data_IF_332627354127
#
_entry.id   IF_332627354127
#
_cell.length_a   1.000
_cell.length_b   1.000
_cell.length_c   1.000
_cell.angle_alpha   90.00
_cell.angle_beta   90.00
_cell.angle_gamma   90.00
#
_symmetry.space_group_name_H-M   'P 1'
#
loop_
_entity.id
_entity.type
_entity.pdbx_description
1 polymer ?
#
# COMPACT_ATOMS: atom_id res chain seq x y z
N UNK A 1 -10.20 -13.89 -20.62
CA UNK A 1 -10.09 -13.96 -19.09
C UNK A 1 -9.65 -14.34 -18.35
N UNK A 2 -8.58 -14.18 -17.20
CA UNK A 2 -7.43 -14.63 -16.73
C UNK A 2 -8.14 -15.81 -15.47
N UNK A 3 -7.71 -16.75 -14.77
CA UNK A 3 -7.95 -17.40 -14.55
C UNK A 3 -7.84 -16.59 -12.52
N UNK A 4 -8.51 -17.63 -11.80
CA UNK A 4 -8.73 -17.26 -10.49
C UNK A 4 -6.84 -16.95 -9.79
N UNK A 5 -6.29 -17.70 -10.05
CA UNK A 5 -4.94 -18.02 -9.72
C UNK A 5 -4.17 -16.92 -10.34
N UNK A 6 -4.46 -16.33 -11.53
CA UNK A 6 -3.33 -15.34 -12.33
C UNK A 6 -3.87 -14.06 -11.65
N UNK A 7 -5.51 -13.78 -11.25
CA UNK A 7 -5.69 -12.80 -10.80
C UNK A 7 -5.49 -12.40 -9.18
N UNK A 8 -5.44 -13.51 -8.38
CA UNK A 8 -4.72 -13.57 -7.16
C UNK A 8 -3.14 -13.50 -7.16
N UNK A 9 -2.73 -13.92 -8.33
CA UNK A 9 -1.07 -13.23 -8.30
C UNK A 9 -0.47 -11.97 -8.70
N UNK A 10 -1.63 -11.07 -9.46
CA UNK A 10 -1.41 -9.99 -9.83
C UNK A 10 -2.15 -9.46 -9.10
N UNK A 11 -2.82 -9.75 -7.99
CA UNK A 11 -3.30 -8.44 -6.92
C UNK A 11 -2.09 -8.64 -6.16
N UNK A 12 -1.38 -9.77 -5.11
CA UNK A 12 -0.54 -9.62 -4.78
C UNK A 12 0.99 -8.70 -5.27
N UNK A 13 1.22 -9.54 -6.25
CA UNK A 13 2.13 -8.68 -6.54
C UNK A 13 2.08 -7.12 -6.98
N UNK A 14 0.88 -6.17 -7.05
CA UNK A 14 0.41 -4.97 -6.82
C UNK A 14 0.58 -4.14 -5.57
N UNK A 15 0.40 -5.69 -4.78
CA UNK A 15 0.27 -5.10 -3.24
C UNK A 15 2.25 -4.76 -2.89
N UNK A 16 2.79 -5.18 -3.60
CA UNK A 16 4.44 -5.76 -3.50
C UNK A 16 4.86 -4.46 -3.68
N UNK A 17 4.08 -4.16 -5.60
CA UNK A 17 5.00 -2.92 -6.23
C UNK A 17 4.35 -1.63 -5.33
N UNK A 18 3.41 -1.42 -4.71
CA UNK A 18 2.58 0.06 -3.91
C UNK A 18 3.98 -0.03 -2.04
N UNK A 19 3.73 -1.65 -1.82
CA UNK A 19 4.82 -1.59 -0.48
C UNK A 19 6.20 -1.39 -1.00
N UNK A 20 7.01 -1.51 -2.30
CA UNK A 20 8.40 -0.72 -2.85
C UNK A 20 7.80 0.82 -2.55
N UNK A 21 6.95 1.49 -3.23
CA UNK A 21 6.96 2.91 -3.32
C UNK A 21 6.74 3.06 -2.37
N UNK A 22 5.95 2.97 -1.11
CA UNK A 22 5.58 3.16 0.35
C UNK A 22 6.89 2.90 1.53
N UNK A 23 7.71 2.51 0.71
CA UNK A 23 9.14 2.41 1.67
C UNK A 23 9.71 2.63 1.20
N UNK A 24 9.63 3.12 0.02
CA UNK A 24 10.13 4.61 -0.52
C UNK A 24 10.19 5.83 0.14
N UNK A 25 8.91 6.03 -0.19
CA UNK A 25 8.47 7.13 0.51
C UNK A 25 8.78 7.41 1.82
N UNK A 26 8.93 6.70 2.72
CA UNK A 26 8.62 6.49 4.23
C UNK A 26 10.20 6.90 4.31
N UNK A 27 11.45 5.59 3.59
CA UNK A 27 12.83 6.21 3.29
C UNK A 27 12.99 8.16 2.92
N UNK A 28 13.09 8.56 2.27
CA UNK A 28 12.66 9.63 1.18
C UNK A 28 12.14 10.82 2.52
N UNK A 29 10.83 10.57 2.65
CA UNK A 29 10.07 11.21 4.07
C UNK A 29 11.37 11.95 5.34
N UNK A 30 11.61 10.56 5.81
CA UNK A 30 12.44 10.91 7.37
C UNK A 30 13.88 11.62 6.69
N UNK A 31 14.55 11.48 5.77
CA UNK A 31 15.79 12.33 5.50
C UNK A 31 15.03 13.76 5.31
N UNK A 32 14.46 13.65 4.15
CA UNK A 32 14.25 15.15 3.53
C UNK A 32 12.91 16.08 5.25
N UNK A 33 12.80 15.14 6.28
CA UNK A 33 12.41 15.84 7.33
C UNK A 33 13.54 15.84 8.22
N UNK A 34 14.73 15.24 8.07
CA UNK A 34 15.64 15.42 9.31
C UNK A 34 15.75 14.83 9.88
N UNK A 35 14.72 14.25 10.70
CA UNK A 35 14.55 12.96 11.40
C UNK A 35 15.30 11.54 11.24
N UNK A 36 15.88 11.03 10.01
CA UNK A 36 16.44 10.03 9.57
C UNK A 36 15.57 8.99 9.01
N UNK A 37 15.58 8.34 8.34
CA UNK A 37 15.24 7.26 7.67
C UNK A 37 15.41 6.40 8.78
N UNK A 38 14.25 5.29 9.21
CA UNK A 38 14.22 4.03 9.55
C UNK A 38 15.66 3.11 9.40
N UNK A 39 15.72 2.11 9.82
CA UNK A 39 16.88 1.35 9.54
C UNK A 39 16.62 0.47 8.83
N UNK A 40 17.25 0.09 7.40
CA UNK A 40 16.58 -0.64 6.38
C UNK A 40 17.18 -1.93 6.36
N UNK A 41 16.92 -2.74 7.81
CA UNK A 41 16.80 -3.84 7.64
C UNK A 41 15.93 -5.48 7.56
N UNK A 42 16.61 -6.36 6.67
CA UNK A 42 15.60 -7.48 6.26
C UNK A 42 14.38 -7.60 6.79
N UNK A 43 14.06 -7.57 8.11
CA UNK A 43 12.62 -7.68 8.91
C UNK A 43 11.90 -6.46 8.43
N UNK A 44 12.17 -5.36 8.49
CA UNK A 44 11.83 -3.91 8.38
C UNK A 44 11.16 -4.42 6.69
N UNK A 45 12.15 -4.47 5.90
CA UNK A 45 11.47 -4.57 4.14
C UNK A 45 10.20 -5.71 4.17
N UNK A 46 10.77 -6.43 5.03
CA UNK A 46 9.93 -7.98 4.62
C UNK A 46 8.76 -7.94 4.80
N UNK A 47 8.56 -7.39 6.34
CA UNK A 47 6.92 -7.11 6.71
C UNK A 47 6.33 -5.89 6.05
N UNK A 48 7.03 -5.43 5.39
CA UNK A 48 6.01 -4.40 4.70
C UNK A 48 5.93 -4.79 3.27
N UNK A 49 6.61 -5.43 3.04
CA UNK A 49 6.04 -6.18 1.23
C UNK A 49 5.40 -7.34 1.49
N UNK A 50 5.41 -8.34 2.60
CA UNK A 50 4.47 -9.52 3.07
C UNK A 50 2.94 -8.75 3.29
N UNK A 51 2.64 -7.89 3.83
CA UNK A 51 1.33 -7.32 4.41
C UNK A 51 1.19 -6.19 3.11
N UNK A 52 1.93 -5.77 2.25
CA UNK A 52 1.88 -5.04 1.56
C UNK A 52 0.85 -5.99 0.15
N UNK A 53 1.48 -7.45 -0.04
CA UNK A 53 0.97 -8.04 -0.83
C UNK A 53 0.09 -8.57 -0.29
N UNK A 54 -0.50 -8.85 0.77
CA UNK A 54 -1.79 -9.18 1.61
C UNK A 54 -2.66 -8.06 1.15
N UNK A 55 -2.57 -7.09 1.35
CA UNK A 55 -3.58 -5.72 1.66
C UNK A 55 -3.59 -5.65 -0.11
N UNK A 56 -3.06 -6.02 -1.03
CA UNK A 56 -3.00 -6.09 -2.24
C UNK A 56 -4.56 -6.77 -3.08
N UNK A 57 -4.40 -8.03 -2.02
CA UNK A 57 -5.85 -8.26 -2.70
C UNK A 57 -7.10 -7.55 -2.52
N UNK A 58 -7.17 -6.44 -1.89
CA UNK A 58 -8.53 -5.67 -1.76
C UNK A 58 -9.05 -5.45 -3.43
N UNK A 59 -7.75 -5.22 -4.21
CA UNK A 59 -7.90 -4.68 -5.95
C UNK A 59 -8.77 -6.29 -6.51
N UNK A 60 -8.86 -7.16 -5.72
CA UNK A 60 -9.68 -8.38 -6.46
C UNK A 60 -11.56 -7.57 -6.49
N UNK A 61 -12.08 -6.84 -5.55
CA UNK A 61 -13.01 -6.14 -5.03
C UNK A 61 -13.22 -5.11 -6.01
N UNK A 62 -14.57 -4.90 -7.06
CA UNK A 62 -14.95 -4.42 -8.23
C UNK A 62 -15.31 -3.45 -7.91
N UNK A 63 -14.84 -2.53 -7.11
CA UNK A 63 -14.75 -1.31 -6.93
C UNK A 63 -13.87 -0.23 -7.66
N UNK A 64 -14.69 0.78 -8.50
CA UNK A 64 -13.91 1.79 -9.24
C UNK A 64 -13.22 1.27 -10.02
N UNK A 65 -13.38 -0.10 -11.31
CA UNK A 65 -12.41 -0.41 -11.71
C UNK A 65 -11.80 0.70 -13.04
N UNK A 66 -12.53 2.07 -13.22
CA UNK A 66 -12.19 2.60 -14.53
C UNK A 66 -11.60 3.91 -13.67
N UNK A 67 -11.49 3.91 -12.88
CA UNK A 67 -10.81 5.24 -12.23
C UNK A 67 -9.52 4.81 -11.14
N UNK A 68 -8.75 3.81 -11.68
CA UNK A 68 -7.35 3.36 -10.72
C UNK A 68 -6.97 4.55 -10.03
N UNK A 69 -6.58 6.06 -9.69
CA UNK A 69 -6.11 7.13 -9.40
C UNK A 69 -7.16 6.58 -8.00
N UNK A 70 -8.54 6.85 -8.24
CA UNK A 70 -9.86 6.70 -7.14
C UNK A 70 -9.40 5.61 -6.12
N UNK A 71 -9.39 4.57 -6.98
CA UNK A 71 -9.54 2.80 -6.37
C UNK A 71 -8.32 3.10 -5.61
N UNK A 72 -7.06 3.76 -6.19
CA UNK A 72 -5.71 3.29 -5.21
C UNK A 72 -6.04 4.44 -3.54
N UNK A 73 -6.47 5.84 -3.87
CA UNK A 73 -6.94 6.36 -2.49
C UNK A 73 -7.42 5.53 -1.95
N UNK A 74 -8.83 5.05 -2.17
CA UNK A 74 -10.12 4.33 -1.52
C UNK A 74 -9.19 3.51 -0.62
N UNK A 75 -9.00 2.28 -1.46
CA UNK A 75 -8.30 0.54 -1.33
C UNK A 75 -7.00 1.11 -0.02
N UNK A 76 -6.59 2.21 -0.07
CA UNK A 76 -5.70 2.32 0.80
C UNK A 76 -5.59 3.60 2.52
N UNK A 77 -6.95 3.32 2.42
CA UNK A 77 -7.55 3.55 3.64
C UNK A 77 -7.65 2.62 4.35
N UNK A 78 -8.03 1.40 3.86
CA UNK A 78 -7.85 0.14 4.58
C UNK A 78 -6.59 -0.15 5.65
N UNK A 79 -5.48 -0.25 4.75
CA UNK A 79 -4.10 -0.60 5.49
C UNK A 79 -3.92 0.80 6.28
N UNK A 80 -4.32 2.14 5.85
CA UNK A 80 -3.86 3.22 7.16
C UNK A 80 -4.75 3.81 8.19
N UNK A 81 -5.91 2.65 8.25
CA UNK A 81 -6.48 2.43 9.54
C UNK A 81 -6.44 1.56 10.02
N UNK A 82 -6.09 -0.24 9.51
CA UNK A 82 -5.85 -1.21 10.10
C UNK A 82 -3.92 -0.38 11.29
N UNK A 83 -3.00 0.14 10.40
CA UNK A 83 -2.08 0.80 11.11
C UNK A 83 -2.12 1.72 12.07
N UNK A 84 -3.33 2.69 12.19
CA UNK A 84 -3.78 3.45 13.55
C UNK A 84 -4.54 2.52 14.48
N UNK A 85 -4.95 1.55 13.90
CA UNK A 85 -5.68 0.72 15.35
C UNK A 85 -4.90 -0.87 15.79
N UNK A 86 -5.46 -1.97 14.62
CA UNK A 86 -4.86 -2.99 14.89
C UNK A 86 -3.37 -3.09 15.00
N UNK A 87 -2.65 -2.49 14.45
CA UNK A 87 -1.06 -2.67 14.23
C UNK A 87 -0.57 -1.52 14.86
N UNK A 88 -1.56 -0.49 15.53
CA UNK A 88 -0.46 0.38 16.56
C UNK A 88 -0.08 0.45 17.93
N UNK A 89 1.15 0.95 17.85
CA UNK A 89 2.25 0.06 18.59
C UNK A 89 1.80 0.80 20.31
N UNK A 90 1.27 -0.03 21.29
CA UNK A 90 0.71 -0.26 22.45
C UNK A 90 1.74 1.36 23.25
N UNK A 91 0.75 2.07 23.78
CA UNK A 91 1.35 2.73 24.47
C UNK A 91 1.82 4.28 23.77
N UNK A 92 1.42 4.29 22.55
CA UNK A 92 1.79 5.58 22.02
C UNK A 92 0.93 6.05 21.54
N UNK A 93 0.37 7.51 21.80
CA UNK A 93 -0.97 8.14 21.21
C UNK A 93 -0.92 8.48 19.83
N UNK A 94 -1.57 8.45 18.90
CA UNK A 94 -1.12 8.54 17.49
C UNK A 94 -1.90 10.49 17.35
N UNK A 95 -0.59 10.73 17.36
CA UNK A 95 -0.39 12.59 16.78
C UNK A 95 -1.47 12.64 15.99
N UNK A 96 -1.76 13.92 15.59
CA UNK A 96 -1.83 14.59 14.10
C UNK A 96 -1.19 14.35 12.80
N UNK A 97 0.07 14.35 12.84
CA UNK A 97 0.89 14.73 11.88
C UNK A 97 1.27 12.98 11.69
N UNK A 98 1.30 12.24 12.74
CA UNK A 98 1.20 10.43 12.31
C UNK A 98 0.29 10.12 11.81
N UNK A 99 -1.08 11.11 11.84
CA UNK A 99 -2.22 10.01 11.11
C UNK A 99 -1.87 10.53 9.98
N UNK A 100 -1.83 11.98 9.60
CA UNK A 100 -1.57 12.32 8.42
C UNK A 100 -0.55 11.34 7.32
N UNK A 101 0.79 11.15 7.87
CA UNK A 101 2.01 10.66 7.58
C UNK A 101 0.93 9.41 7.26
N UNK A 102 0.31 8.10 8.39
CA UNK A 102 -0.08 7.00 7.51
C UNK A 102 -0.78 7.03 6.62
N UNK A 103 -1.83 7.98 6.87
CA UNK A 103 -2.82 8.49 5.52
C UNK A 103 -2.44 8.45 4.10
N UNK A 104 -1.02 9.60 4.27
CA UNK A 104 -0.31 9.90 2.94
C UNK A 104 0.64 8.65 2.45
N UNK A 105 1.10 8.02 3.28
CA UNK A 105 2.04 6.89 2.33
C UNK A 105 1.23 5.59 2.07
N UNK A 106 -0.22 5.62 3.13
CA UNK A 106 -0.94 4.01 1.96
C UNK A 106 -1.54 4.93 1.17
N UNK A 107 -1.70 5.90 0.87
CA UNK A 107 -2.41 6.93 -0.39
C UNK A 107 -1.41 6.15 -1.45
N UNK A 108 0.28 6.53 -1.48
CA UNK A 108 0.98 6.29 -2.14
C UNK A 108 1.09 4.50 -2.51
N UNK A 109 0.87 3.53 -1.54
CA UNK A 109 0.97 2.16 -1.43
C UNK A 109 -0.22 2.13 -2.75
N UNK A 110 -1.46 2.68 -2.07
CA UNK A 110 -2.28 2.47 -2.99
C UNK A 110 -2.88 2.75 -4.06
N UNK A 111 -2.06 4.11 -4.54
CA UNK A 111 -1.88 4.40 -5.97
C UNK A 111 -0.92 3.78 -6.36
N UNK A 112 -0.04 3.52 -6.52
CA UNK A 112 1.33 2.77 -6.77
C UNK A 112 0.44 1.56 -7.08
N UNK A 113 0.32 0.69 -6.42
CA UNK A 113 -0.58 -0.83 -6.89
C UNK A 113 -1.85 -0.71 -7.41
N UNK A 114 -2.82 0.47 -7.77
CA UNK A 114 -3.45 0.51 -8.48
C UNK A 114 -3.48 0.33 -10.11
N UNK A 115 -2.39 1.10 -10.28
CA UNK A 115 -1.99 1.43 -11.12
C UNK A 115 -0.89 0.51 -12.09
N UNK A 116 -0.55 -0.05 -11.16
CA UNK A 116 0.00 -1.31 -11.11
C UNK A 116 -0.65 -2.82 -11.91
N UNK A 117 -1.59 -2.90 -11.28
CA UNK A 117 -2.37 -3.89 -11.33
C UNK A 117 -3.48 -3.53 -12.17
N UNK A 118 -4.06 -2.44 -12.62
CA UNK A 118 -4.40 -2.03 -13.76
C UNK A 118 -3.64 -2.22 -15.30
N UNK A 119 -2.53 -1.86 -14.93
CA UNK A 119 -1.82 -2.23 -16.36
C UNK A 119 -1.66 -3.80 -16.58
N UNK A 120 -1.28 -4.10 -15.12
CA UNK A 120 -0.87 -5.60 -15.38
C UNK A 120 -2.00 -6.57 -15.97
N UNK A 121 -3.17 -5.93 -15.91
CA UNK A 121 -4.71 -6.52 -16.26
C UNK A 121 -4.74 -6.29 -17.58
N UNK A 122 -4.32 -5.26 -18.19
CA UNK A 122 -4.62 -4.45 -19.03
C UNK A 122 -6.35 -4.70 -19.71
N UNK A 123 -6.45 -4.19 -20.77
CA UNK A 123 -7.99 -4.17 -20.80
C UNK A 123 -8.87 -5.59 -20.59
N UNK A 124 -8.19 -6.20 -20.62
CA UNK A 124 -9.20 -7.91 -20.87
C UNK A 124 -9.84 -7.81 -18.71
N UNK A 125 -9.08 -7.21 -17.92
CA UNK A 125 -9.05 -7.41 -16.52
C UNK A 125 -10.05 -6.61 -16.25
N UNK A 126 -10.87 -5.54 -16.93
CA UNK A 126 -12.13 -4.69 -16.39
C UNK A 126 -13.13 -5.25 -16.01
#
# INVERSE_FOLDING_TARGET
MRSLTARLSIAFAAGLVGAIANSLAVQLGGMLRGVGAPPLTPPWIYQRLVWGGIWGFLFLLPVLRDRPLLRGLLLGIAPAVARLTVFAPAGVPASPANIIQVFLFNAIWGVTAALWFHAALGRDGR
#
